data_IF_533303247113
#
_entry.id   IF_533303247113
#
_cell.length_a   1.000
_cell.length_b   1.000
_cell.length_c   1.000
_cell.angle_alpha   90.00
_cell.angle_beta   90.00
_cell.angle_gamma   90.00
#
_symmetry.space_group_name_H-M   'P 1'
#
loop_
_entity.id
_entity.type
_entity.pdbx_description
1 polymer ?
#
# COMPACT_ATOMS: atom_id res chain seq x y z
N UNK A 1 2.18 -15.96 1.14
CA UNK A 1 1.62 -14.96 1.31
C UNK A 1 0.49 -15.25 0.78
N UNK A 2 -0.69 -14.13 1.83
CA UNK A 2 -1.75 -14.24 1.18
C UNK A 2 -1.70 -12.64 1.33
N UNK A 3 -2.66 -11.66 0.53
CA UNK A 3 -3.44 -10.50 0.11
C UNK A 3 -4.99 -10.48 0.22
N UNK A 4 -5.38 -9.56 1.47
CA UNK A 4 -6.39 -9.84 1.90
C UNK A 4 -6.75 -8.81 2.71
N UNK A 5 -8.49 -7.90 2.88
CA UNK A 5 -9.12 -6.70 3.63
C UNK A 5 -8.43 -7.13 4.93
N UNK A 6 -8.39 -6.27 5.47
CA UNK A 6 -8.40 -5.96 7.03
C UNK A 6 -9.57 -6.83 7.69
N UNK A 7 -9.97 -7.28 8.68
CA UNK A 7 -10.87 -7.73 9.53
C UNK A 7 -11.54 -7.66 10.72
N UNK A 8 -12.68 -7.64 11.54
CA UNK A 8 -12.49 -7.16 12.89
C UNK A 8 -11.78 -8.75 14.10
N UNK A 9 -11.59 -9.54 13.42
CA UNK A 9 -10.22 -10.52 14.14
C UNK A 9 -9.02 -10.19 13.89
N UNK A 10 -8.80 -9.33 13.19
CA UNK A 10 -7.40 -9.03 13.14
C UNK A 10 -7.08 -8.07 13.72
N UNK A 11 -7.79 -7.33 14.40
CA UNK A 11 -7.21 -6.24 15.28
C UNK A 11 -6.33 -6.44 16.80
N UNK A 12 -5.83 -7.02 17.46
CA UNK A 12 -5.13 -7.66 17.89
C UNK A 12 -3.13 -7.66 17.28
N UNK A 13 -3.48 -8.30 16.27
CA UNK A 13 -2.35 -8.68 15.00
C UNK A 13 -2.03 -7.71 14.50
N UNK A 14 -3.17 -6.64 14.28
CA UNK A 14 -2.86 -5.35 13.46
C UNK A 14 -2.25 -4.13 14.36
N UNK A 15 -3.03 -4.10 15.29
CA UNK A 15 -2.12 -3.34 16.63
C UNK A 15 -0.74 -3.13 16.55
N UNK A 16 -0.64 -4.58 16.45
CA UNK A 16 1.03 -5.39 17.68
C UNK A 16 1.37 -4.94 16.34
N UNK A 17 1.45 -5.06 15.00
CA UNK A 17 2.44 -4.68 13.85
C UNK A 17 2.82 -2.79 13.89
N UNK A 18 1.25 -2.50 14.14
CA UNK A 18 1.07 -0.75 13.94
C UNK A 18 2.42 -0.16 15.25
N UNK A 19 2.61 -1.01 16.73
CA UNK A 19 3.04 -0.71 17.43
C UNK A 19 4.79 -0.86 17.13
N UNK A 20 4.84 -1.84 16.01
CA UNK A 20 6.17 -2.26 15.77
C UNK A 20 6.77 -1.10 15.18
N UNK A 21 5.55 -0.15 13.94
CA UNK A 21 6.34 0.52 13.20
C UNK A 21 6.38 1.76 13.82
N UNK A 22 5.80 2.14 14.63
CA UNK A 22 6.54 3.11 15.75
C UNK A 22 6.98 3.24 16.53
N UNK A 23 7.37 1.87 17.56
CA UNK A 23 8.74 1.79 17.91
C UNK A 23 10.16 1.50 17.12
N UNK A 24 9.97 1.51 15.67
CA UNK A 24 11.06 1.03 14.69
C UNK A 24 10.79 2.85 14.02
N UNK A 25 10.23 3.85 14.32
CA UNK A 25 10.05 5.14 13.94
C UNK A 25 10.27 4.66 12.55
N UNK A 26 9.26 4.33 12.01
CA UNK A 26 9.14 3.86 10.60
C UNK A 26 7.48 4.34 10.37
N UNK A 27 7.52 5.08 8.99
CA UNK A 27 6.57 5.02 8.57
C UNK A 27 5.42 4.47 7.91
N UNK A 28 3.95 3.92 8.30
CA UNK A 28 3.10 3.01 7.76
C UNK A 28 3.19 3.83 6.55
N UNK A 29 3.78 3.31 5.48
CA UNK A 29 3.20 3.93 3.65
C UNK A 29 2.25 2.44 3.45
N UNK A 30 1.68 2.66 2.74
CA UNK A 30 0.15 2.03 2.30
C UNK A 30 -0.87 1.62 2.09
N UNK A 31 -1.49 3.34 2.94
CA UNK A 31 -2.79 3.78 2.80
C UNK A 31 -3.11 3.95 4.62
N UNK A 32 -2.49 3.24 5.41
CA UNK A 32 -2.51 3.23 6.68
C UNK A 32 -1.68 4.73 7.45
N UNK A 33 -1.13 5.21 7.00
CA UNK A 33 -0.54 6.28 7.48
C UNK A 33 -1.37 7.89 7.34
N UNK A 34 -2.04 7.48 6.19
CA UNK A 34 -3.34 8.58 6.08
C UNK A 34 -4.51 8.30 7.18
N UNK A 35 -4.83 6.84 6.84
CA UNK A 35 -6.47 6.13 7.29
C UNK A 35 -6.21 5.90 8.55
N UNK A 36 -5.38 6.03 9.27
CA UNK A 36 -5.18 5.55 10.62
C UNK A 36 -5.38 6.83 11.94
N UNK A 37 -5.01 7.78 11.19
CA UNK A 37 -4.67 9.10 11.41
C UNK A 37 -6.32 9.52 11.88
N UNK A 38 -7.24 9.81 11.07
CA UNK A 38 -8.06 9.79 10.84
C UNK A 38 -9.00 9.07 11.75
N UNK A 39 -8.96 7.30 11.92
CA UNK A 39 -9.60 7.04 12.95
C UNK A 39 -9.09 6.94 14.80
N UNK A 40 -10.52 6.82 15.55
CA UNK A 40 -10.37 6.95 17.13
C UNK A 40 -10.17 5.74 17.67
N UNK A 41 -10.49 4.57 16.78
CA UNK A 41 -9.99 3.41 17.18
C UNK A 41 -10.23 2.57 15.72
N UNK A 42 -9.58 1.07 16.21
CA UNK A 42 -9.66 0.28 15.04
C UNK A 42 -10.76 -0.23 14.32
N UNK A 43 -12.22 -0.52 15.25
CA UNK A 43 -13.42 -0.14 14.52
C UNK A 43 -13.77 0.93 13.35
N UNK A 44 -13.54 2.08 14.14
CA UNK A 44 -13.69 3.01 13.46
C UNK A 44 -12.59 2.75 12.19
N UNK A 45 -11.43 2.78 12.21
CA UNK A 45 -9.96 2.39 11.08
C UNK A 45 -10.87 1.57 10.03
N UNK A 46 -11.16 0.18 10.16
CA UNK A 46 -12.12 -0.43 9.44
C UNK A 46 -13.36 -0.05 8.08
N UNK A 47 -13.98 0.95 9.26
CA UNK A 47 -15.47 1.31 8.51
C UNK A 47 -15.15 2.72 7.28
N UNK A 48 -13.52 3.04 7.82
CA UNK A 48 -12.93 4.26 6.99
C UNK A 48 -12.47 3.88 5.78
N UNK A 49 -11.73 2.40 6.25
CA UNK A 49 -11.14 1.72 4.87
C UNK A 49 -11.93 1.38 3.86
N UNK A 50 -13.14 1.11 4.51
CA UNK A 50 -14.45 -0.23 3.73
C UNK A 50 -15.27 1.27 2.81
N UNK A 51 -15.06 2.19 3.61
CA UNK A 51 -16.01 3.48 2.94
C UNK A 51 -15.20 3.80 1.60
N UNK A 52 -13.47 3.85 2.33
CA UNK A 52 -13.25 4.64 0.75
C UNK A 52 -12.96 3.85 -0.72
N UNK A 53 -13.68 2.30 -0.68
CA UNK A 53 -13.84 1.79 -1.67
C UNK A 53 -15.09 2.49 -2.71
N UNK A 54 -15.94 3.53 -2.01
CA UNK A 54 -16.83 3.82 -2.43
C UNK A 54 -16.31 5.06 -3.11
N UNK A 55 -16.23 5.57 -3.99
CA UNK A 55 -16.19 7.22 -4.57
C UNK A 55 -17.36 8.03 -4.29
N UNK A 56 -18.23 7.73 -3.78
CA UNK A 56 -19.41 8.42 -3.42
C UNK A 56 -19.23 9.13 -1.43
N UNK A 57 -18.47 8.09 -0.79
CA UNK A 57 -17.68 8.56 0.60
C UNK A 57 -16.72 9.10 0.58
N UNK A 58 -16.07 9.69 -0.28
CA UNK A 58 -14.66 10.32 0.40
C UNK A 58 -14.00 11.23 0.32
N UNK A 59 -13.44 11.91 1.51
CA UNK A 59 -13.16 12.96 1.78
C UNK A 59 -12.40 13.76 0.38
N UNK A 60 -12.81 15.12 0.04
CA UNK A 60 -12.18 16.08 -0.80
C UNK A 60 -11.02 15.66 -1.23
N UNK A 61 -10.16 15.70 -2.47
CA UNK A 61 -8.71 15.45 -3.05
C UNK A 61 -8.64 14.03 -2.79
N UNK A 62 -9.77 12.98 -2.23
CA UNK A 62 -9.22 11.18 -2.37
C UNK A 62 -9.75 10.82 -3.69
N UNK A 63 -8.95 9.18 -4.05
CA UNK A 63 -9.56 8.64 -4.35
C UNK A 63 -10.10 7.17 -3.54
N UNK A 64 -10.31 6.59 -4.63
CA UNK A 64 -11.11 5.47 -4.12
C UNK A 64 -9.99 4.46 -4.37
N UNK A 65 -9.94 3.58 -3.01
CA UNK A 65 -8.54 2.69 -2.63
C UNK A 65 -9.13 1.80 -2.22
N UNK A 66 -8.40 0.73 -2.61
CA UNK A 66 -8.80 -1.01 -1.59
C UNK A 66 -7.77 -0.82 -0.61
N UNK A 67 -7.95 -1.05 0.99
CA UNK A 67 -6.76 -1.22 1.83
C UNK A 67 -6.96 -2.85 1.84
N UNK A 68 -5.40 -3.20 1.84
CA UNK A 68 -4.87 -4.61 1.66
C UNK A 68 -3.70 -4.72 2.88
N UNK A 69 -3.86 -6.25 3.60
CA UNK A 69 -2.35 -6.02 4.30
C UNK A 69 -2.48 -7.62 3.47
N UNK A 70 -0.70 -8.07 3.53
CA UNK A 70 -0.49 -9.35 3.43
C UNK A 70 -0.61 -10.13 4.79
N UNK A 71 -0.62 -11.45 5.04
CA UNK A 71 -0.09 -11.99 6.30
C UNK A 71 0.46 -13.13 5.85
N UNK A 72 1.24 -14.38 6.69
CA UNK A 72 2.32 -15.20 6.79
C UNK A 72 0.96 -16.53 6.63
N UNK A 73 1.02 -17.83 6.85
CA UNK A 73 0.39 -18.74 6.65
C UNK A 73 -0.01 -19.00 7.76
N UNK A 74 0.21 -18.47 8.77
CA UNK A 74 -0.15 -18.86 10.17
C UNK A 74 -1.04 -17.48 10.79
N UNK A 75 -1.62 -16.61 9.24
CA UNK A 75 -2.27 -15.25 10.14
C UNK A 75 -1.63 -14.31 10.82
N UNK A 76 -0.26 -14.34 10.49
CA UNK A 76 0.53 -13.00 10.76
C UNK A 76 0.84 -11.84 9.85
N UNK A 77 0.24 -10.60 10.16
CA UNK A 77 0.14 -9.91 9.26
C UNK A 77 1.27 -9.27 9.27
N UNK A 78 2.08 -9.03 8.02
CA UNK A 78 3.43 -8.97 7.16
C UNK A 78 3.44 -7.43 6.40
N UNK A 79 2.45 -6.75 6.47
CA UNK A 79 2.74 -5.57 5.81
C UNK A 79 1.29 -4.84 5.45
N UNK A 80 1.63 -3.35 4.50
CA UNK A 80 -0.01 -2.76 4.33
C UNK A 80 0.63 -2.83 2.62
N UNK A 81 -0.70 -2.64 1.71
CA UNK A 81 -0.96 -2.39 0.64
C UNK A 81 -1.98 -1.75 0.23
N UNK A 82 -2.13 -0.47 0.02
CA UNK A 82 -3.26 -0.07 -0.51
C UNK A 82 -3.03 0.17 -2.34
N UNK A 83 -4.64 -0.11 -2.69
CA UNK A 83 -4.70 0.07 -4.00
C UNK A 83 -5.30 1.07 -4.79
N UNK A 84 -5.36 1.96 -5.12
CA UNK A 84 -5.85 3.38 -5.53
C UNK A 84 -6.77 3.04 -6.92
N UNK A 85 -7.83 3.28 -7.21
CA UNK A 85 -8.29 2.72 -8.32
C UNK A 85 -8.15 3.49 -9.84
N UNK A 86 -7.82 5.03 -9.44
CA UNK A 86 -7.72 5.85 -10.14
C UNK A 86 -6.77 6.95 -9.65
N UNK A 87 -6.25 7.64 -10.39
CA UNK A 87 -5.27 8.85 -10.37
C UNK A 87 -6.02 10.38 -10.21
N UNK A 88 -5.44 11.42 -9.41
CA UNK A 88 -5.42 12.82 -9.13
C UNK A 88 -4.11 13.27 -9.70
N UNK A 89 -3.93 14.34 -9.69
CA UNK A 89 -2.47 15.56 -10.07
C UNK A 89 -1.63 15.10 -8.91
N UNK A 90 -2.60 15.07 -7.69
CA UNK A 90 -1.10 14.24 -6.50
C UNK A 90 -0.73 13.32 -6.89
N UNK A 91 -1.67 12.38 -7.02
CA UNK A 91 -1.24 10.96 -7.00
C UNK A 91 -0.29 10.67 -8.35
N UNK A 92 -1.05 11.52 -9.29
CA UNK A 92 0.54 11.21 -10.30
C UNK A 92 1.46 11.29 -10.47
N UNK A 93 1.70 12.38 -9.73
CA UNK A 93 3.61 12.91 -9.21
C UNK A 93 3.75 12.14 -7.83
N UNK A 94 2.93 11.80 -7.25
CA UNK A 94 3.95 11.09 -5.50
C UNK A 94 2.58 10.37 -5.37
N UNK A 95 3.12 9.22 -5.19
CA UNK A 95 1.56 7.78 -4.21
C UNK A 95 1.76 6.92 -5.25
N UNK A 96 1.05 7.51 -6.98
CA UNK A 96 0.69 6.43 -7.92
C UNK A 96 -0.38 5.46 -7.37
N UNK A 97 -0.32 4.51 -8.27
CA UNK A 97 -1.50 3.31 -7.80
C UNK A 97 -1.49 2.39 -6.47
N UNK A 98 -0.17 2.33 -6.10
CA UNK A 98 -0.03 1.34 -4.85
C UNK A 98 1.37 1.56 -4.18
N UNK A 99 1.06 2.22 -3.20
CA UNK A 99 1.42 2.09 -1.84
C UNK A 99 1.82 1.14 -0.90
N UNK A 100 2.87 0.46 -0.59
CA UNK A 100 3.38 -0.56 0.53
C UNK A 100 4.13 -0.43 1.25
N UNK A 101 4.32 -1.39 2.28
CA UNK A 101 5.34 -1.10 3.40
C UNK A 101 4.86 -2.73 3.97
N UNK A 102 6.62 -2.58 4.35
CA UNK A 102 6.27 -3.95 4.95
C UNK A 102 6.81 -3.66 6.93
N UNK A 103 6.19 -4.72 8.01
CA UNK A 103 6.55 -4.36 9.06
C UNK A 103 8.33 -4.71 9.42
N UNK A 104 8.56 -3.68 10.07
CA UNK A 104 10.21 -3.53 10.64
C UNK A 104 11.02 -5.15 10.46
N UNK A 105 10.34 -6.02 11.23
CA UNK A 105 10.82 -7.17 11.69
C UNK A 105 10.87 -8.17 10.88
N UNK A 106 10.14 -8.00 9.56
CA UNK A 106 9.85 -9.13 8.48
C UNK A 106 10.78 -8.58 7.33
N UNK A 107 11.44 -7.51 7.27
CA UNK A 107 12.40 -6.75 6.27
C UNK A 107 13.60 -7.45 5.76
N UNK A 108 13.79 -7.72 4.16
CA UNK A 108 15.11 -8.01 3.82
C UNK A 108 15.06 -9.47 3.48
N UNK A 109 13.87 -10.31 3.72
CA UNK A 109 13.30 -11.29 2.98
C UNK A 109 12.88 -11.38 2.29
N UNK A 110 12.57 -10.65 1.04
CA UNK A 110 12.14 -10.88 -0.37
C UNK A 110 10.48 -10.43 -0.19
N UNK A 111 9.90 -10.35 0.89
CA UNK A 111 8.48 -9.91 1.18
C UNK A 111 7.63 -8.89 0.20
N UNK A 112 8.50 -7.77 0.39
CA UNK A 112 7.88 -6.56 -0.20
C UNK A 112 8.13 -7.05 -1.92
N UNK A 113 8.72 -7.49 -2.08
CA UNK A 113 8.50 -8.41 -3.94
C UNK A 113 7.25 -8.96 -4.09
N UNK A 114 6.85 -10.20 -3.78
CA UNK A 114 6.02 -10.82 -3.04
C UNK A 114 4.74 -10.07 -2.85
N UNK A 115 4.54 -9.11 -2.02
CA UNK A 115 3.31 -8.50 -1.89
C UNK A 115 3.25 -7.45 -3.02
N UNK A 116 3.81 -6.93 -3.86
CA UNK A 116 4.08 -6.52 -4.64
C UNK A 116 3.58 -6.80 -5.73
N UNK A 117 4.00 -8.16 -5.86
CA UNK A 117 3.15 -8.78 -6.93
C UNK A 117 1.52 -9.48 -6.67
N UNK A 118 1.44 -9.71 -5.55
CA UNK A 118 0.09 -9.64 -5.09
C UNK A 118 -0.81 -8.92 -5.50
N UNK A 119 0.02 -7.19 -5.22
CA UNK A 119 -0.79 -6.38 -5.34
C UNK A 119 -1.23 -5.78 -7.20
N UNK A 120 -0.61 -6.31 -7.68
CA UNK A 120 -0.55 -6.56 -9.06
C UNK A 120 -1.36 -7.21 -9.21
N UNK A 121 -1.66 -8.26 -9.17
CA UNK A 121 -2.76 -9.30 -9.22
C UNK A 121 -4.04 -8.63 -9.38
N UNK A 122 -4.58 -8.14 -8.07
CA UNK A 122 -5.64 -7.16 -7.49
C UNK A 122 -5.74 -6.11 -8.40
N UNK A 123 -4.81 -5.10 -8.84
CA UNK A 123 -5.21 -4.04 -9.95
C UNK A 123 -5.66 -4.87 -11.14
N UNK A 124 -5.25 -6.11 -11.68
CA UNK A 124 -5.64 -6.55 -12.44
C UNK A 124 -6.82 -6.74 -12.96
N UNK A 125 -7.47 -7.89 -11.78
CA UNK A 125 -8.99 -7.52 -11.19
C UNK A 125 -9.94 -6.59 -11.20
N UNK A 126 -9.04 -5.65 -10.54
CA UNK A 126 -10.22 -4.29 -11.19
C UNK A 126 -10.03 -3.93 -12.57
N UNK A 127 -9.35 -4.55 -13.39
CA UNK A 127 -9.28 -4.06 -14.74
C UNK A 127 -8.44 -2.85 -15.14
N UNK A 128 -7.29 -2.90 -14.44
CA UNK A 128 -6.18 -1.83 -14.53
C UNK A 128 -5.34 -2.38 -15.57
N UNK A 129 -4.86 -1.93 -16.71
CA UNK A 129 -3.78 -2.04 -17.82
C UNK A 129 -2.60 -1.93 -17.33
N UNK A 130 -2.28 -1.02 -16.60
CA UNK A 130 -0.96 -0.76 -15.68
C UNK A 130 -1.10 0.37 -14.89
N UNK A 131 -0.20 0.46 -13.87
CA UNK A 131 -0.06 0.97 -12.89
C UNK A 131 1.23 2.02 -12.34
N UNK A 132 1.12 3.06 -12.15
CA UNK A 132 1.99 3.74 -11.90
C UNK A 132 2.53 3.41 -9.90
N UNK A 133 3.79 3.29 -10.07
CA UNK A 133 4.42 3.20 -8.57
C UNK A 133 5.30 4.35 -8.50
N UNK A 134 5.19 4.98 -7.48
CA UNK A 134 6.57 6.17 -6.73
C UNK A 134 7.72 5.85 -5.95
N UNK A 135 8.34 5.94 -5.69
CA UNK A 135 9.30 6.00 -4.38
C UNK A 135 10.39 7.45 -4.63
N UNK A 136 10.61 7.65 -3.51
CA UNK A 136 11.60 8.50 -2.62
C UNK A 136 12.82 8.32 -3.72
N UNK A 137 13.52 9.29 -4.34
CA UNK A 137 15.30 9.00 -4.99
C UNK A 137 16.07 8.10 -4.12
N UNK A 138 15.72 8.61 -2.56
CA UNK A 138 16.84 8.00 -1.49
C UNK A 138 16.26 6.46 -1.20
N UNK A 139 15.10 5.86 -1.59
CA UNK A 139 15.01 4.62 -0.98
C UNK A 139 15.03 3.65 -1.96
N UNK A 140 16.20 3.33 -1.89
CA UNK A 140 17.01 2.08 -2.83
C UNK A 140 16.14 0.72 -2.65
N UNK A 141 15.96 0.02 -1.24
CA UNK A 141 14.88 -0.51 -1.11
C UNK A 141 13.58 -0.91 -2.43
N UNK A 142 12.74 0.20 -2.55
CA UNK A 142 12.04 0.27 -2.89
C UNK A 142 11.90 0.65 -3.93
N UNK A 143 12.94 1.23 -5.06
CA UNK A 143 13.35 1.03 -6.34
C UNK A 143 13.43 -0.27 -6.95
N UNK A 144 14.60 -1.18 -6.14
CA UNK A 144 15.11 -2.22 -6.76
C UNK A 144 13.82 -3.56 -6.50
N UNK A 145 12.40 -3.69 -5.01
CA UNK A 145 10.92 -3.83 -5.34
C UNK A 145 10.40 -3.87 -6.61
N UNK A 146 10.27 -2.45 -7.02
CA UNK A 146 10.15 -1.82 -8.33
C UNK A 146 10.31 -2.39 -9.44
N UNK A 147 11.81 -2.28 -9.80
CA UNK A 147 12.40 -2.81 -10.86
C UNK A 147 11.66 -4.02 -11.02
N UNK A 148 12.31 -5.00 -9.99
CA UNK A 148 12.24 -6.55 -9.92
C UNK A 148 10.53 -6.85 -10.15
N UNK A 149 9.82 -6.11 -10.37
CA UNK A 149 8.13 -6.50 -10.38
C UNK A 149 8.31 -6.02 -12.07
N UNK A 150 8.52 -5.35 -12.92
CA UNK A 150 8.79 -5.04 -14.36
C UNK A 150 8.82 -3.47 -14.71
N UNK A 151 8.69 -2.68 -13.37
CA UNK A 151 8.86 -1.26 -13.67
C UNK A 151 9.79 -0.70 -14.33
N UNK A 152 9.22 0.22 -14.93
CA UNK A 152 9.68 0.86 -16.02
C UNK A 152 9.72 2.76 -15.93
N UNK A 153 11.09 2.88 -15.41
CA UNK A 153 11.23 4.53 -14.95
C UNK A 153 10.83 5.26 -16.43
N UNK A 154 10.05 6.55 -15.80
CA UNK A 154 9.58 7.63 -16.73
C UNK A 154 10.38 8.72 -16.32
N UNK A 155 10.56 9.36 -14.86
CA UNK A 155 10.80 10.45 -14.24
C UNK A 155 10.64 10.57 -12.94
N UNK A 156 11.91 11.33 -12.58
CA UNK A 156 11.80 12.21 -11.53
C UNK A 156 10.66 13.28 -10.97
N UNK A 157 9.93 13.79 -10.53
CA UNK A 157 9.43 15.13 -10.12
C UNK A 157 9.43 15.39 -8.43
N UNK A 158 10.11 16.58 -8.35
CA UNK A 158 9.84 16.65 -6.74
C UNK A 158 10.57 15.54 -5.98
N UNK A 159 11.56 14.87 -5.82
CA UNK A 159 12.50 13.76 -5.37
C UNK A 159 11.53 12.28 -5.62
N UNK A 160 10.42 12.32 -5.84
CA UNK A 160 9.60 11.19 -6.19
C UNK A 160 10.00 10.39 -7.52
N UNK A 161 10.44 9.49 -7.71
CA UNK A 161 10.89 8.67 -9.14
C UNK A 161 9.38 7.64 -9.90
N UNK A 162 9.19 7.83 -10.70
CA UNK A 162 8.09 7.55 -11.04
C UNK A 162 8.40 6.14 -12.40
N UNK A 163 7.56 5.17 -11.36
CA UNK A 163 7.71 3.97 -12.62
C UNK A 163 6.39 3.31 -12.81
N UNK A 164 6.57 3.40 -13.72
CA UNK A 164 5.15 2.17 -15.00
C UNK A 164 5.22 0.83 -14.76
N UNK A 165 4.46 -0.12 -14.12
CA UNK A 165 4.38 -1.79 -14.57
C UNK A 165 2.96 -1.81 -15.41
N UNK A 166 3.27 -2.36 -16.84
CA UNK A 166 2.49 -3.56 -17.50
C UNK A 166 1.71 -4.36 -17.08
N UNK A 167 0.28 -5.01 -17.03
CA UNK A 167 0.08 -5.76 -16.24
C UNK A 167 -1.00 -6.86 -16.88
N UNK A 168 -1.39 -6.41 -18.21
CA UNK A 168 -2.44 -6.91 -18.94
C UNK A 168 -2.44 -8.07 -19.55
#
# INVERSE_FOLDING_TARGET
MKLRRPTLEDKDAILEMIAEFDAANSYMHGGVGSTWKRAKNYEDWLKIVEQQEDAANLPAGWVPAIQFLSFDETGLPLGFLALRLSLNDKLFVEGGHIGYSIRPSQRRKGLAKLQLELGLAEARKQGLERVLITCDEDNEASRRTILSAGGIYENTIDRSQRYWIDID
#
